data_IF_201931272962
#
_entry.id   IF_201931272962
#
_cell.length_a   1.000
_cell.length_b   1.000
_cell.length_c   1.000
_cell.angle_alpha   90.00
_cell.angle_beta   90.00
_cell.angle_gamma   90.00
#
_symmetry.space_group_name_H-M   'P 1'
#
loop_
_entity.id
_entity.type
_entity.pdbx_description
1 polymer ?
#
# COMPACT_ATOMS: atom_id res chain seq x y z
N UNK A 1 -6.61 9.38 6.32
CA UNK A 1 -6.70 8.34 5.59
C UNK A 1 -8.40 8.17 5.65
N UNK A 2 -9.07 8.76 6.78
CA UNK A 2 -10.67 8.68 7.02
C UNK A 2 -11.50 8.84 6.19
N UNK A 3 -11.31 9.73 4.86
CA UNK A 3 -12.04 9.85 3.66
C UNK A 3 -12.44 8.89 2.74
N UNK A 4 -11.07 7.70 2.94
CA UNK A 4 -11.30 5.98 2.12
C UNK A 4 -11.20 5.32 3.15
N UNK A 5 -11.41 5.58 4.54
CA UNK A 5 -11.84 4.06 5.54
C UNK A 5 -12.83 3.84 5.65
N UNK A 6 -13.28 2.74 5.73
CA UNK A 6 -14.83 2.37 5.73
C UNK A 6 -15.38 1.63 4.59
N UNK A 7 -16.94 0.88 4.94
CA UNK A 7 -17.77 0.64 3.52
C UNK A 7 -18.61 1.40 2.64
N UNK A 8 -18.01 2.93 2.45
CA UNK A 8 -18.89 3.56 1.58
C UNK A 8 -18.77 2.61 0.26
N UNK A 9 -19.87 3.42 -0.44
CA UNK A 9 -20.21 2.64 -2.04
C UNK A 9 -18.54 2.69 -2.23
N UNK A 10 -17.86 1.52 -3.19
CA UNK A 10 -16.76 2.05 -3.58
C UNK A 10 -17.30 2.99 -4.29
N UNK A 11 -15.97 4.13 -4.51
CA UNK A 11 -15.50 5.72 -4.97
C UNK A 11 -15.55 5.03 -6.22
N UNK A 12 -16.78 4.98 -7.26
CA UNK A 12 -16.57 4.44 -8.26
C UNK A 12 -15.71 4.69 -9.62
N UNK A 13 -14.73 5.56 -9.03
CA UNK A 13 -13.31 6.17 -9.79
C UNK A 13 -12.18 6.37 -8.97
N UNK A 14 -11.83 6.20 -7.54
CA UNK A 14 -10.87 5.79 -6.69
C UNK A 14 -10.27 4.26 -7.09
N UNK A 15 -8.95 4.51 -6.94
CA UNK A 15 -8.27 3.19 -7.32
C UNK A 15 -6.82 3.43 -6.27
N UNK A 16 -6.18 2.39 -6.33
CA UNK A 16 -4.69 2.44 -5.38
C UNK A 16 -3.47 1.44 -6.11
N UNK A 17 -2.69 1.89 -5.78
CA UNK A 17 -1.11 1.41 -6.56
C UNK A 17 -0.37 0.72 -5.14
N UNK A 18 -0.47 -0.33 -4.61
CA UNK A 18 0.18 -1.09 -3.54
C UNK A 18 2.29 -1.30 -4.22
N UNK A 19 3.04 -0.92 -3.18
CA UNK A 19 4.50 -1.17 -4.09
C UNK A 19 4.98 -1.88 -2.44
N UNK A 20 5.81 -3.12 -2.82
CA UNK A 20 5.85 -3.88 -1.81
C UNK A 20 7.31 -4.15 -1.82
N UNK A 21 8.40 -3.94 -1.13
CA UNK A 21 9.75 -5.06 -0.95
C UNK A 21 9.44 -5.88 -1.22
N UNK A 22 10.41 -6.99 -1.87
CA UNK A 22 10.93 -8.45 -2.78
C UNK A 22 11.05 -9.23 -0.82
N UNK A 23 11.41 -7.93 0.40
CA UNK A 23 11.69 -9.04 1.54
C UNK A 23 10.49 -9.42 1.94
N UNK A 24 9.57 -8.86 1.80
CA UNK A 24 7.87 -9.13 2.35
C UNK A 24 7.27 -10.26 1.46
N UNK A 25 5.85 -11.06 2.09
CA UNK A 25 5.29 -11.33 1.22
C UNK A 25 5.04 -13.02 1.76
N UNK A 26 4.70 -13.86 1.64
CA UNK A 26 4.64 -15.09 2.41
C UNK A 26 5.76 -15.92 3.04
N UNK A 27 7.10 -15.40 3.01
CA UNK A 27 8.70 -15.72 3.57
C UNK A 27 8.31 -15.25 4.87
N UNK A 28 7.85 -13.79 4.83
CA UNK A 28 8.02 -12.78 5.94
C UNK A 28 6.59 -13.02 6.96
N UNK A 29 5.75 -13.55 6.42
CA UNK A 29 3.88 -13.23 6.83
C UNK A 29 3.59 -14.52 7.32
N UNK A 30 4.62 -16.05 6.90
CA UNK A 30 3.63 -17.21 6.46
C UNK A 30 2.66 -17.12 5.49
N UNK A 31 1.93 -16.64 5.33
CA UNK A 31 0.81 -16.46 4.31
C UNK A 31 0.78 -15.44 2.92
N UNK A 32 0.38 -15.61 1.89
CA UNK A 32 -0.31 -14.83 0.88
C UNK A 32 -0.54 -13.51 1.02
N UNK A 33 -0.86 -12.49 -0.14
CA UNK A 33 -1.72 -11.38 0.39
C UNK A 33 -1.75 -10.62 1.89
N UNK A 34 -0.57 -10.59 2.06
CA UNK A 34 -0.89 -9.71 4.16
C UNK A 34 -0.99 -8.29 3.87
N UNK A 35 -0.21 -7.56 2.90
CA UNK A 35 -0.59 -6.35 2.58
C UNK A 35 -2.05 -6.09 1.87
N UNK A 36 -1.87 -6.43 0.89
CA UNK A 36 -3.49 -6.50 0.15
C UNK A 36 -4.66 -6.53 0.88
N UNK A 37 -4.71 -7.37 1.59
CA UNK A 37 -5.53 -7.57 2.88
C UNK A 37 -5.74 -6.85 4.20
N UNK A 38 -4.11 -6.34 4.53
CA UNK A 38 -4.00 -4.94 5.48
C UNK A 38 -4.96 -3.46 4.74
N UNK A 39 -4.77 -3.50 3.76
CA UNK A 39 -5.27 -3.03 3.09
C UNK A 39 -6.66 -2.95 2.50
N UNK A 40 -7.44 -3.81 2.34
CA UNK A 40 -8.77 -3.89 2.37
C UNK A 40 -9.26 -3.66 3.68
N UNK A 41 -8.79 -4.50 4.64
CA UNK A 41 -9.32 -4.28 6.00
C UNK A 41 -8.97 -2.78 6.37
N UNK A 42 -8.33 -1.85 6.28
CA UNK A 42 -7.75 -0.84 7.16
C UNK A 42 -8.05 0.39 6.12
N UNK A 43 -7.97 0.35 4.75
CA UNK A 43 -8.53 1.55 4.09
C UNK A 43 -9.91 1.54 3.10
N UNK A 44 -9.51 0.34 1.97
CA UNK A 44 -11.10 -0.20 1.45
C UNK A 44 -10.64 -0.93 0.42
N UNK A 45 -11.93 -1.81 -0.12
CA UNK A 45 -12.03 -2.70 -1.21
C UNK A 45 -12.02 -2.13 -2.35
N UNK A 46 -11.52 -0.98 -2.49
CA UNK A 46 -11.37 -0.51 -3.68
C UNK A 46 -10.40 -0.84 -5.06
N UNK A 47 -10.74 -0.76 -6.40
CA UNK A 47 -9.30 -1.39 -6.81
C UNK A 47 -7.87 -1.58 -6.34
N UNK A 48 -6.91 -2.37 -6.68
CA UNK A 48 -5.69 -2.80 -6.11
C UNK A 48 -5.03 -3.19 -6.67
N UNK A 49 -3.93 -2.53 -7.33
CA UNK A 49 -3.04 -3.15 -8.46
C UNK A 49 -1.23 -3.10 -8.28
N UNK A 50 -0.50 -2.56 -8.61
CA UNK A 50 1.00 -2.10 -8.20
C UNK A 50 2.49 -3.19 -8.27
N UNK A 51 2.99 -3.40 -7.89
CA UNK A 51 4.51 -4.44 -8.44
C UNK A 51 5.46 -4.46 -7.00
N UNK A 52 6.42 -5.51 -6.79
CA UNK A 52 7.45 -5.80 -5.85
C UNK A 52 8.15 -4.24 -6.20
N UNK A 53 8.52 -3.85 -5.22
CA UNK A 53 10.34 -3.14 -5.44
C UNK A 53 11.49 -3.64 -4.34
N UNK A 54 12.26 -3.11 -4.35
CA UNK A 54 13.86 -3.39 -3.48
C UNK A 54 13.79 -2.34 -2.43
N UNK A 55 13.28 -1.75 -1.89
CA UNK A 55 12.75 -0.94 -0.17
C UNK A 55 12.30 0.27 -0.99
N UNK A 56 12.59 1.40 0.39
CA UNK A 56 12.09 2.68 0.05
C UNK A 56 12.78 3.30 0.21
N UNK A 57 13.09 4.88 -0.55
CA UNK A 57 13.92 5.78 -0.25
C UNK A 57 13.20 6.67 1.22
N UNK A 58 13.64 6.84 2.26
CA UNK A 58 13.54 8.19 2.77
C UNK A 58 14.01 8.58 3.58
N UNK A 59 13.70 9.98 4.13
CA UNK A 59 14.64 10.83 4.90
C UNK A 59 14.64 10.26 6.95
N UNK A 60 15.67 10.04 7.43
CA UNK A 60 15.65 9.82 8.80
C UNK A 60 16.53 10.88 9.42
N UNK A 61 16.15 11.43 10.53
CA UNK A 61 17.17 12.56 11.20
C UNK A 61 18.04 13.19 10.08
N UNK A 62 17.29 13.90 8.91
CA UNK A 62 17.79 14.96 7.74
C UNK A 62 18.93 14.14 7.03
N UNK A 63 18.96 12.61 6.90
CA UNK A 63 19.83 12.40 6.22
C UNK A 63 19.04 10.81 5.37
N UNK A 64 19.41 10.52 4.19
CA UNK A 64 18.32 9.39 3.16
C UNK A 64 19.16 8.56 3.55
N UNK A 65 17.84 7.60 3.81
CA UNK A 65 17.89 5.78 4.05
C UNK A 65 17.41 4.83 2.68
N UNK A 66 17.74 4.15 2.86
CA UNK A 66 17.13 2.76 2.07
C UNK A 66 16.61 2.21 3.01
N UNK A 67 14.94 1.96 3.00
CA UNK A 67 14.28 1.41 3.95
C UNK A 67 13.95 0.13 3.46
N UNK A 68 14.28 -1.17 3.70
CA UNK A 68 14.17 -2.61 3.91
C UNK A 68 12.99 -2.74 4.21
N UNK A 69 11.89 -4.24 3.99
CA UNK A 69 10.94 -4.58 4.47
C UNK A 69 9.72 -3.71 4.68
N UNK A 70 9.64 -2.78 3.91
CA UNK A 70 8.49 -1.33 3.80
C UNK A 70 7.47 -2.08 2.75
N UNK A 71 6.34 -1.52 3.06
CA UNK A 71 5.27 -1.36 2.07
C UNK A 71 4.58 0.04 2.10
N UNK A 72 4.34 0.59 0.84
CA UNK A 72 3.75 1.91 0.61
C UNK A 72 2.34 2.02 -0.26
N UNK A 73 1.86 2.64 -0.43
CA UNK A 73 0.71 2.78 -1.08
C UNK A 73 0.09 4.01 -1.49
N UNK A 74 -0.25 4.51 -2.85
CA UNK A 74 -0.73 6.18 -3.38
C UNK A 74 -2.45 5.17 -3.52
N UNK A 75 -3.25 6.33 -2.94
CA UNK A 75 -4.68 6.24 -3.49
C UNK A 75 -5.06 7.69 -4.57
N UNK A 76 -5.68 7.09 -5.84
CA UNK A 76 -5.31 8.09 -6.64
C UNK A 76 -7.20 8.28 -7.14
N UNK A 77 -7.48 9.37 -7.90
CA UNK A 77 -9.26 9.68 -7.82
C UNK A 77 -9.08 10.67 -8.92
N UNK A 78 -10.31 10.97 -9.56
CA UNK A 78 -10.48 11.59 -10.88
C UNK A 78 -10.42 13.22 -10.28
N UNK A 79 -10.00 14.09 -11.15
CA UNK A 79 -9.92 15.29 -10.42
C UNK A 79 -11.29 16.26 -10.82
N UNK A 80 -11.57 16.70 -9.82
CA UNK A 80 -13.10 17.30 -9.58
C UNK A 80 -13.79 18.01 -11.35
#
# INVERSE_FOLDING_TARGET
LDQYMGSREPHSESGALLFQCLGRGAYLYGRPDHDTDMFREKVSAMPLTGFFCNGEIGQVSGSTYLHGYTSSFGIFRPKE
#
